data_IF_146507097350
#
_entry.id   IF_146507097350
#
_cell.length_a   1.000
_cell.length_b   1.000
_cell.length_c   1.000
_cell.angle_alpha   90.00
_cell.angle_beta   90.00
_cell.angle_gamma   90.00
#
_symmetry.space_group_name_H-M   'P 1'
#
loop_
_entity.id
_entity.type
_entity.pdbx_description
1 polymer ?
#
# COMPACT_ATOMS: atom_id res chain seq x y z
N UNK A 1 -3.46 -2.41 26.29
CA UNK A 1 -4.38 -1.32 25.28
C UNK A 1 -4.08 -1.15 23.88
N UNK A 2 -5.34 -0.81 23.20
CA UNK A 2 -5.10 -1.27 21.79
C UNK A 2 -4.53 0.97 21.28
N UNK A 3 -3.29 0.64 20.51
CA UNK A 3 -2.98 1.86 20.07
C UNK A 3 -4.52 1.99 18.70
N UNK A 4 -4.54 3.35 19.24
CA UNK A 4 -5.96 3.72 18.11
C UNK A 4 -4.97 4.82 17.33
N UNK A 5 -5.58 4.14 16.09
CA UNK A 5 -4.65 4.34 14.70
C UNK A 5 -5.58 6.27 14.34
N UNK A 6 -4.62 6.65 13.56
CA UNK A 6 -5.49 8.26 13.55
C UNK A 6 -5.80 8.42 12.47
N UNK A 7 -6.53 9.24 12.25
CA UNK A 7 -7.09 9.48 10.71
C UNK A 7 -6.85 9.16 9.50
N UNK A 8 -5.27 9.96 9.38
CA UNK A 8 -4.43 9.61 8.74
C UNK A 8 -3.88 8.13 8.80
N UNK A 9 -3.35 7.35 9.33
CA UNK A 9 -2.94 6.04 9.44
C UNK A 9 -4.38 5.24 8.62
N UNK A 10 -5.98 5.55 9.08
CA UNK A 10 -7.01 5.11 8.46
C UNK A 10 -7.49 5.19 6.68
N UNK A 11 -6.58 6.79 6.72
CA UNK A 11 -6.84 7.03 5.39
C UNK A 11 -5.86 6.05 4.48
N UNK A 12 -4.57 6.07 4.80
CA UNK A 12 -3.56 5.38 3.85
C UNK A 12 -4.14 3.96 3.87
N UNK A 13 -4.39 3.69 5.04
CA UNK A 13 -4.73 1.64 5.04
C UNK A 13 -5.91 1.67 4.20
N UNK A 14 -6.96 2.70 3.90
CA UNK A 14 -7.88 2.46 3.32
C UNK A 14 -7.29 3.06 1.69
N UNK A 15 -6.70 3.63 1.40
CA UNK A 15 -5.98 4.18 -0.03
C UNK A 15 -5.24 2.84 -0.13
N UNK A 16 -4.45 1.91 0.42
CA UNK A 16 -3.58 0.86 0.28
C UNK A 16 -4.33 -0.25 0.13
N UNK A 17 -5.45 -0.32 0.37
CA UNK A 17 -6.48 -1.66 0.42
C UNK A 17 -7.27 -1.31 -1.05
N UNK A 18 -7.81 0.15 -1.19
CA UNK A 18 -8.70 -0.06 -2.40
C UNK A 18 -7.48 0.00 -3.50
N UNK A 19 -6.37 -0.11 -3.18
CA UNK A 19 -5.37 0.11 -4.76
C UNK A 19 -5.26 -1.08 -4.97
N UNK A 20 -4.95 -1.78 -3.82
CA UNK A 20 -4.54 -3.53 -4.19
C UNK A 20 -5.81 -4.11 -4.58
N UNK A 21 -6.69 -4.10 -4.24
CA UNK A 21 -8.27 -3.90 -4.74
C UNK A 21 -8.03 -4.32 -6.28
N UNK A 22 -7.92 -3.06 -6.44
CA UNK A 22 -8.18 -2.51 -7.99
C UNK A 22 -7.04 -3.18 -8.61
N UNK A 23 -5.82 -3.21 -8.37
CA UNK A 23 -4.77 -4.12 -8.94
C UNK A 23 -4.90 -5.90 -9.21
N UNK A 24 -5.83 -6.26 -8.26
CA UNK A 24 -6.24 -7.73 -7.78
C UNK A 24 -7.16 -8.06 -9.61
N UNK A 25 -8.36 -6.79 -9.00
CA UNK A 25 -9.87 -7.26 -9.89
C UNK A 25 -9.01 -7.04 -11.49
N UNK A 26 -8.58 -6.07 -11.81
CA UNK A 26 -8.02 -5.43 -13.61
C UNK A 26 -6.86 -5.93 -13.85
N UNK A 27 -6.02 -6.27 -12.95
CA UNK A 27 -4.61 -6.51 -13.47
C UNK A 27 -4.28 -8.06 -13.05
N UNK A 28 -5.20 -8.79 -12.31
CA UNK A 28 -4.98 -10.23 -11.97
C UNK A 28 -3.70 -9.96 -11.00
N UNK A 29 -2.80 -9.34 -10.19
CA UNK A 29 -1.62 -8.71 -9.71
C UNK A 29 -2.03 -9.34 -8.58
N UNK A 30 -0.56 -10.03 -7.62
CA UNK A 30 -0.28 -10.92 -6.46
C UNK A 30 -0.56 -9.93 -5.25
N UNK A 31 -1.48 -9.34 -4.90
CA UNK A 31 -1.48 -8.82 -3.77
C UNK A 31 -2.23 -9.11 -2.34
N UNK A 32 -2.27 -10.69 -2.19
CA UNK A 32 -2.55 -11.20 -0.82
C UNK A 32 -1.89 -11.00 0.29
N UNK A 33 -0.48 -11.24 -0.17
CA UNK A 33 0.47 -11.19 1.61
C UNK A 33 0.21 -9.87 1.77
N UNK A 34 0.24 -8.97 0.64
CA UNK A 34 0.47 -7.31 0.95
C UNK A 34 -0.93 -7.28 1.97
N UNK A 35 -2.07 -7.63 1.00
CA UNK A 35 -3.28 -6.87 1.73
C UNK A 35 -3.57 -7.80 3.30
N UNK A 36 -3.19 -8.99 3.47
CA UNK A 36 -3.12 -9.73 4.93
C UNK A 36 -2.14 -8.81 5.61
N UNK A 37 -1.19 -8.66 5.31
CA UNK A 37 -0.46 -8.19 6.46
C UNK A 37 -0.81 -6.38 6.29
N UNK A 38 -1.37 -5.92 5.73
CA UNK A 38 -2.29 -4.32 6.04
C UNK A 38 -3.41 -4.51 7.16
N UNK A 39 -4.20 -5.54 6.81
CA UNK A 39 -5.58 -6.14 7.91
C UNK A 39 -5.40 -6.44 9.14
N UNK A 40 -4.05 -7.53 8.68
CA UNK A 40 -3.90 -7.82 10.65
C UNK A 40 -2.92 -6.85 11.59
N UNK A 41 -1.83 -6.12 10.51
CA UNK A 41 -0.84 -5.68 11.37
C UNK A 41 -1.26 -3.39 11.36
N UNK A 42 -2.45 -3.25 10.07
CA UNK A 42 -2.42 -1.90 10.30
C UNK A 42 -1.37 -1.43 9.03
N UNK A 43 -1.75 0.06 8.61
CA UNK A 43 -0.96 0.35 7.70
C UNK A 43 0.81 1.12 8.18
N UNK A 44 0.66 1.31 8.88
CA UNK A 44 2.37 1.67 9.88
C UNK A 44 3.23 0.53 9.83
N UNK A 45 2.28 -0.54 10.02
CA UNK A 45 3.31 -1.91 10.47
C UNK A 45 3.33 -2.53 8.99
N UNK A 46 2.56 -2.53 8.14
CA UNK A 46 2.95 -2.74 6.93
C UNK A 46 3.77 -1.79 5.78
N UNK A 47 3.86 -0.65 5.97
CA UNK A 47 4.87 0.36 5.45
C UNK A 47 6.17 -0.08 6.18
N UNK A 48 6.50 -0.27 7.90
CA UNK A 48 7.24 -0.52 7.50
C UNK A 48 8.10 -1.65 7.14
N UNK A 49 7.12 -2.93 7.54
CA UNK A 49 7.55 -4.31 6.50
C UNK A 49 8.21 -3.88 5.36
N UNK A 50 7.12 -3.15 4.52
CA UNK A 50 7.86 -2.84 3.21
C UNK A 50 8.99 -2.19 3.06
N UNK A 51 9.11 -1.08 4.16
CA UNK A 51 10.55 -0.50 3.89
C UNK A 51 11.77 -1.25 3.77
N UNK A 52 11.54 -2.14 5.14
CA UNK A 52 12.34 -3.14 5.49
C UNK A 52 13.07 -3.86 4.14
N UNK A 53 12.03 -4.30 3.53
CA UNK A 53 12.19 -4.99 2.07
C UNK A 53 13.15 -4.79 1.21
N UNK A 54 14.41 -5.29 0.25
CA UNK A 54 15.15 -4.52 -0.05
C UNK A 54 14.61 -5.22 -1.50
N UNK A 55 13.42 -5.89 -1.77
CA UNK A 55 12.92 -6.18 -3.34
C UNK A 55 11.55 -5.32 -3.34
N UNK A 56 10.94 -5.72 -4.64
CA UNK A 56 9.58 -5.33 -5.01
C UNK A 56 8.94 -5.72 -4.67
N UNK A 57 7.21 -5.27 -4.30
CA UNK A 57 6.08 -5.57 -3.43
C UNK A 57 5.81 -7.16 -4.82
N UNK A 58 5.10 -8.05 -4.70
CA UNK A 58 4.81 -8.98 -5.60
C UNK A 58 3.72 -8.73 -6.60
N UNK A 59 3.31 -7.57 -6.35
CA UNK A 59 2.24 -6.94 -7.73
C UNK A 59 3.11 -5.77 -8.50
N UNK A 60 4.80 -5.42 -8.02
CA UNK A 60 5.40 -4.64 -8.94
C UNK A 60 5.09 -5.22 -10.51
N UNK A 61 6.11 -6.03 -10.65
CA UNK A 61 6.14 -6.60 -11.73
C UNK A 61 4.97 -6.81 -13.12
N UNK A 62 4.07 -7.19 -12.37
CA UNK A 62 2.71 -7.48 -13.07
C UNK A 62 2.02 -5.93 -13.27
N UNK A 63 1.81 -4.66 -12.44
CA UNK A 63 1.30 -3.58 -12.58
C UNK A 63 2.47 -2.86 -13.16
N UNK A 64 3.30 -2.71 -13.52
CA UNK A 64 4.67 -2.29 -14.77
C UNK A 64 4.16 -2.46 -15.65
N UNK A 65 4.31 -4.09 -15.81
CA UNK A 65 3.45 -4.63 -17.57
C UNK A 65 2.49 -4.03 -17.80
N UNK A 66 1.20 -3.56 -16.95
CA UNK A 66 0.01 -3.11 -17.42
C UNK A 66 0.22 -1.85 -17.71
N UNK A 67 1.40 -1.19 -17.60
CA UNK A 67 1.33 0.41 -17.29
C UNK A 67 0.32 0.89 -15.90
N UNK A 68 -0.04 0.29 -14.85
CA UNK A 68 -0.53 1.09 -13.79
C UNK A 68 -0.06 1.21 -12.39
N UNK A 69 1.25 1.77 -12.54
CA UNK A 69 2.03 1.67 -10.96
C UNK A 69 1.85 2.25 -10.16
N UNK A 70 0.54 3.15 -10.69
CA UNK A 70 0.03 3.78 -9.63
C UNK A 70 -0.85 3.09 -8.73
N UNK A 71 -1.00 2.06 -8.94
CA UNK A 71 -1.80 0.96 -7.92
C UNK A 71 -0.88 0.00 -6.98
N UNK A 72 0.77 0.03 -7.29
CA UNK A 72 1.12 -0.61 -6.42
C UNK A 72 1.72 0.25 -5.23
N UNK A 73 1.55 -0.73 -4.12
CA UNK A 73 2.22 -0.41 -2.78
C UNK A 73 2.96 0.57 -3.01
N UNK A 74 4.36 0.67 -3.79
CA UNK A 74 5.12 1.76 -3.76
C UNK A 74 5.10 2.68 -4.04
N UNK A 75 3.87 2.90 -4.82
CA UNK A 75 3.26 4.20 -5.63
C UNK A 75 2.56 4.68 -4.62
N UNK A 76 1.59 4.00 -4.88
CA UNK A 76 0.50 4.42 -3.09
C UNK A 76 1.11 5.22 -1.92
N UNK A 77 2.77 4.52 -1.02
CA UNK A 77 3.19 4.69 0.05
C UNK A 77 3.71 6.41 -0.39
N UNK A 78 4.73 6.76 -1.94
CA UNK A 78 5.42 7.75 -1.87
C UNK A 78 4.37 8.95 -2.10
N UNK A 79 3.35 8.56 -2.71
CA UNK A 79 1.91 9.62 -2.76
C UNK A 79 1.76 10.18 -1.37
N UNK A 80 0.95 9.34 -0.48
CA UNK A 80 0.75 9.55 0.81
C UNK A 80 1.95 10.22 1.52
N UNK A 81 3.30 9.81 0.97
CA UNK A 81 4.54 10.85 1.80
C UNK A 81 4.32 11.80 1.33
N UNK A 82 4.48 12.25 0.15
CA UNK A 82 4.78 13.47 -0.48
C UNK A 82 3.37 14.65 -0.20
N UNK A 83 2.59 14.24 -0.43
CA UNK A 83 0.89 14.80 0.16
C UNK A 83 0.86 15.12 1.16
N UNK A 84 1.85 14.66 2.79
CA UNK A 84 1.48 14.33 4.00
C UNK A 84 2.58 15.79 4.28
N UNK A 85 3.89 15.75 3.57
CA UNK A 85 4.73 16.79 3.82
C UNK A 85 4.44 18.56 3.17
N UNK A 86 3.86 18.15 1.48
CA UNK A 86 3.46 19.18 1.04
C UNK A 86 1.94 20.34 1.97
N UNK A 87 1.49 19.18 2.87
CA UNK A 87 0.09 19.71 3.26
C UNK A 87 0.53 20.19 4.44
N UNK A 88 1.38 20.16 4.98
CA UNK A 88 2.38 20.96 6.32
C UNK A 88 2.94 22.23 5.80
#
# INVERSE_FOLDING_TARGET
MEARQTKLELALQQELLQNAQQAAARYHSPVTRFVRNLQSRGSVAAVRDFVRRRAPSDAFASLEQAGHLELSPEATIIQAFFFNVLSY
#
